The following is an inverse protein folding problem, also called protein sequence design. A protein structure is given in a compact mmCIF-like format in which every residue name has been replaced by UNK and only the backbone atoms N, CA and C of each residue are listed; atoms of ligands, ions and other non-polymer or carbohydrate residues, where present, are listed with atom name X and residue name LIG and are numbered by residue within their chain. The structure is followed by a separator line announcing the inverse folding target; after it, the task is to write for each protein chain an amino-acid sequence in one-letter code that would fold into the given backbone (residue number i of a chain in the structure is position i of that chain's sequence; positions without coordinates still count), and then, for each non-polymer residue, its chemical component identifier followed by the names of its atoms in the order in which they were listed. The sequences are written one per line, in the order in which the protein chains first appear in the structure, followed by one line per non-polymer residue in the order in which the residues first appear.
data_IF_829590592514
#
_entry.id   IF_829590592514
#
_cell.length_a   1.000
_cell.length_b   1.000
_cell.length_c   1.000
_cell.angle_alpha   90.00
_cell.angle_beta   90.00
_cell.angle_gamma   90.00
#
_symmetry.space_group_name_H-M   'P 1'
#
loop_
_entity.id
_entity.type
_entity.pdbx_description
1 polymer ?
#
# COMPACT_ATOMS: atom_id res chain seq x y z
N UNK A 1 -19.79 17.75 23.96
CA UNK A 1 -19.14 17.54 22.67
C UNK A 1 -17.91 17.63 22.55
N UNK A 2 -16.97 15.98 22.52
CA UNK A 2 -15.86 15.97 22.22
C UNK A 2 -15.49 15.96 20.66
N UNK A 3 -14.69 16.70 20.16
CA UNK A 3 -13.98 16.68 19.04
C UNK A 3 -13.13 15.92 18.50
N UNK A 4 -13.49 14.28 18.21
CA UNK A 4 -12.41 13.64 17.72
C UNK A 4 -11.53 13.76 16.58
N UNK A 5 -10.88 14.84 16.86
CA UNK A 5 -10.08 15.17 15.56
C UNK A 5 -9.40 13.92 15.43
N UNK A 6 -9.47 12.58 14.46
CA UNK A 6 -8.75 11.58 13.86
C UNK A 6 -6.95 12.55 13.46
N UNK A 7 -5.60 12.24 13.95
CA UNK A 7 -4.76 13.59 13.62
C UNK A 7 -4.46 12.59 12.43
N UNK A 8 -4.21 13.56 11.56
CA UNK A 8 -3.92 13.06 9.87
C UNK A 8 -2.56 13.33 9.92
N UNK A 9 -1.32 12.37 9.80
CA UNK A 9 -0.18 12.02 10.37
C UNK A 9 -0.01 11.19 8.91
N UNK A 10 0.88 11.92 7.67
CA UNK A 10 1.56 11.71 6.70
C UNK A 10 2.74 10.70 6.88
N UNK A 11 2.86 9.39 6.12
CA UNK A 11 3.77 9.13 6.23
C UNK A 11 4.67 8.74 5.14
N UNK A 12 5.76 8.76 4.83
CA UNK A 12 5.96 8.11 3.91
C UNK A 12 6.14 6.61 3.19
N UNK A 13 6.07 6.76 2.21
CA UNK A 13 5.79 4.94 1.53
C UNK A 13 7.00 4.81 0.19
N UNK A 14 7.54 3.80 0.27
CA UNK A 14 8.65 3.41 -0.46
C UNK A 14 8.63 2.15 -0.83
N UNK A 15 7.93 2.14 -2.13
CA UNK A 15 7.27 0.91 -2.38
C UNK A 15 8.52 0.38 -3.40
N UNK A 16 9.44 -0.96 -4.07
CA UNK A 16 10.27 -1.49 -4.94
C UNK A 16 9.16 -2.73 -5.07
N UNK A 17 8.90 -2.24 -6.56
CA UNK A 17 8.04 -3.25 -7.38
C UNK A 17 8.63 -3.97 -8.26
N UNK A 18 8.38 -5.61 -8.39
CA UNK A 18 8.68 -6.46 -9.71
C UNK A 18 7.56 -6.89 -10.22
N UNK A 19 7.60 -6.33 -11.58
CA UNK A 19 6.68 -7.52 -12.64
C UNK A 19 7.22 -8.39 -13.35
N UNK A 20 6.94 -9.81 -13.04
CA UNK A 20 7.73 -11.00 -14.02
C UNK A 20 6.05 -11.73 -14.67
N UNK A 21 6.12 -12.05 -15.68
CA UNK A 21 4.92 -12.60 -16.72
C UNK A 21 3.56 -12.10 -16.42
N UNK A 22 3.34 -10.86 -15.83
CA UNK A 22 2.18 -10.04 -15.54
C UNK A 22 1.98 -10.26 -14.17
N UNK A 23 2.73 -10.87 -13.09
CA UNK A 23 2.58 -11.00 -11.44
C UNK A 23 3.07 -10.50 -11.13
N UNK A 24 2.99 -9.17 -10.22
CA UNK A 24 3.67 -8.66 -9.44
C UNK A 24 3.75 -9.00 -7.96
N UNK A 25 4.71 -8.95 -8.08
CA UNK A 25 5.34 -8.70 -6.02
C UNK A 25 5.96 -7.15 -6.00
N UNK A 26 5.94 -6.61 -4.88
CA UNK A 26 6.37 -5.91 -4.08
C UNK A 26 7.12 -6.06 -2.58
N UNK A 27 8.04 -5.02 -2.53
CA UNK A 27 8.64 -4.55 -0.83
C UNK A 27 7.79 -3.45 -0.27
N UNK A 28 7.49 -3.29 0.21
CA UNK A 28 6.83 -1.69 0.79
C UNK A 28 7.67 -1.32 2.13
N UNK A 29 8.46 -0.22 2.39
CA UNK A 29 9.16 0.29 3.51
C UNK A 29 8.29 1.33 3.95
N UNK A 30 8.31 1.41 5.41
CA UNK A 30 7.53 2.68 6.23
C UNK A 30 9.02 3.21 6.91
N UNK A 31 9.43 4.14 6.47
CA UNK A 31 10.62 4.30 7.40
C UNK A 31 10.35 4.92 8.65
N UNK A 32 9.29 5.71 8.86
CA UNK A 32 8.91 6.08 10.01
C UNK A 32 8.02 5.26 10.88
N UNK A 33 7.65 4.27 10.30
CA UNK A 33 7.12 3.14 11.01
C UNK A 33 8.05 1.86 11.81
N UNK A 34 9.72 2.05 11.54
CA UNK A 34 10.17 0.89 11.15
C UNK A 34 10.28 -0.50 10.70
N UNK A 35 9.11 -0.54 9.91
CA UNK A 35 8.18 -1.42 8.94
C UNK A 35 8.59 -1.85 7.47
N UNK A 36 8.03 -3.29 7.26
CA UNK A 36 8.77 -3.93 5.82
C UNK A 36 7.56 -4.86 5.79
N UNK A 37 6.87 -4.73 4.38
CA UNK A 37 5.78 -5.41 3.90
C UNK A 37 5.86 -6.03 2.53
N UNK A 38 5.45 -7.18 2.59
CA UNK A 38 5.95 -8.03 0.92
C UNK A 38 4.28 -7.87 0.24
N UNK A 39 4.10 -7.60 -0.40
CA UNK A 39 2.93 -7.57 -1.49
C UNK A 39 3.04 -8.60 -2.71
N UNK A 40 1.75 -9.73 -2.41
CA UNK A 40 1.32 -10.15 -3.71
C UNK A 40 0.22 -10.19 -3.93
N UNK A 41 0.47 -10.17 -5.27
CA UNK A 41 -0.90 -10.29 -6.34
C UNK A 41 -1.77 -10.82 -6.18
N UNK A 42 -2.66 -10.37 -6.01
CA UNK A 42 -4.62 -12.00 -5.72
C UNK A 42 -5.31 -11.77 -7.29
N UNK A 43 -5.20 -10.06 -7.80
CA UNK A 43 -5.97 -10.35 -9.18
C UNK A 43 -4.99 -9.17 -9.82
N UNK A 44 -5.54 -9.09 -11.28
CA UNK A 44 -4.69 -8.37 -12.77
C UNK A 44 -5.76 -8.22 -12.90
N UNK A 45 -6.75 -6.74 -13.71
CA UNK A 45 -6.89 -6.79 -15.04
C UNK A 45 -6.32 -5.39 -15.21
N UNK A 46 -6.88 -5.00 -16.65
CA UNK A 46 -6.29 -3.36 -17.38
C UNK A 46 -5.87 -2.58 -17.03
N UNK A 47 -6.39 -2.23 -15.64
CA UNK A 47 -6.41 -0.67 -15.11
C UNK A 47 -6.25 -1.06 -13.75
N UNK A 48 -6.44 -2.03 -13.17
CA UNK A 48 -6.36 -2.14 -11.62
C UNK A 48 -5.85 -3.36 -11.26
N UNK A 49 -5.04 -3.51 -10.33
CA UNK A 49 -4.29 -4.81 -9.57
C UNK A 49 -5.01 -4.77 -8.10
N UNK A 50 -4.90 -5.75 -7.80
CA UNK A 50 -5.13 -6.33 -5.92
C UNK A 50 -4.01 -7.05 -5.78
N UNK A 51 -3.47 -6.70 -4.92
CA UNK A 51 -2.16 -7.45 -4.02
C UNK A 51 -2.73 -7.28 -2.50
N UNK A 52 -2.60 -7.94 -1.71
CA UNK A 52 -2.18 -8.46 -0.19
C UNK A 52 -0.89 -8.23 0.12
N UNK A 53 -0.84 -7.00 0.84
CA UNK A 53 0.18 -6.95 1.90
C UNK A 53 0.43 -7.68 3.43
N UNK A 54 1.54 -8.02 3.35
CA UNK A 54 2.16 -8.88 5.00
C UNK A 54 3.37 -8.53 5.66
N UNK A 55 2.80 -8.07 6.50
CA UNK A 55 4.12 -7.61 7.45
C UNK A 55 4.78 -8.35 7.68
N UNK A 56 6.39 -7.74 7.65
CA UNK A 56 6.88 -9.22 8.72
C UNK A 56 6.61 -9.16 9.91
N UNK A 57 7.58 -10.14 10.87
CA UNK A 57 7.02 -10.85 12.21
C UNK A 57 7.37 -9.70 13.09
N UNK A 58 8.75 -8.57 12.52
CA UNK A 58 8.92 -7.84 13.21
C UNK A 58 8.39 -6.62 13.42
N UNK A 59 7.69 -5.78 14.68
CA UNK A 59 6.92 -4.62 14.78
C UNK A 59 5.59 -4.35 14.74
N UNK A 60 5.08 -3.93 15.28
CA UNK A 60 3.87 -3.12 15.87
C UNK A 60 2.95 -2.64 14.79
N UNK A 61 3.32 -2.84 13.39
CA UNK A 61 2.95 -2.58 12.13
C UNK A 61 1.59 -3.29 11.18
N UNK A 62 0.63 -2.82 11.44
CA UNK A 62 -1.15 -2.66 10.60
C UNK A 62 -1.17 -3.98 10.34
N UNK A 63 -2.17 -4.64 10.73
CA UNK A 63 -2.65 -5.46 10.20
C UNK A 63 -2.25 -6.37 8.45
N UNK A 64 -2.49 -7.49 8.01
CA UNK A 64 -2.50 -7.57 6.40
C UNK A 64 -3.28 -7.23 6.02
N UNK A 65 -3.46 -6.42 5.17
CA UNK A 65 -4.20 -5.10 4.33
C UNK A 65 -4.39 -5.98 2.76
N UNK A 66 -5.66 -5.78 1.97
CA UNK A 66 -5.87 -5.54 0.95
C UNK A 66 -5.64 -4.53 0.44
N UNK A 67 -4.73 -4.32 -0.75
CA UNK A 67 -4.08 -3.15 -1.19
C UNK A 67 -5.05 -3.28 -3.05
N UNK A 68 -5.28 -1.86 -3.02
CA UNK A 68 -5.91 -1.92 -4.73
C UNK A 68 -5.55 -0.72 -5.16
N UNK A 69 -4.37 -1.00 -6.71
CA UNK A 69 -3.81 -0.05 -7.51
C UNK A 69 -4.26 0.27 -8.40
N UNK A 70 -4.61 1.73 -9.18
CA UNK A 70 -5.46 2.07 -10.39
C UNK A 70 -4.55 2.58 -11.16
N UNK A 71 -4.45 2.51 -12.10
CA UNK A 71 -3.25 3.37 -13.18
C UNK A 71 -4.61 4.93 -13.24
N UNK A 72 -3.44 5.98 -13.03
CA UNK A 72 -4.20 7.10 -13.21
C UNK A 72 -3.23 7.91 -14.26
N UNK A 73 -2.30 7.10 -14.87
CA UNK A 73 -0.96 7.82 -15.98
C UNK A 73 -0.17 6.88 -15.86
N UNK A 74 0.87 6.61 -17.17
CA UNK A 74 1.78 6.15 -17.42
C UNK A 74 2.83 6.12 -16.16
N UNK A 75 3.13 6.74 -15.70
CA UNK A 75 3.82 6.57 -14.04
C UNK A 75 3.59 7.30 -12.94
N UNK A 76 1.68 6.64 -12.39
CA UNK A 76 1.11 6.87 -11.58
C UNK A 76 0.24 6.14 -11.26
N UNK A 77 0.04 5.62 -10.05
CA UNK A 77 -0.72 5.06 -9.17
C UNK A 77 -1.62 5.50 -8.33
N UNK A 78 -3.09 5.32 -8.66
CA UNK A 78 -4.16 5.12 -7.09
C UNK A 78 -3.66 4.45 -6.23
N UNK A 79 -3.44 4.39 -5.01
CA UNK A 79 -2.87 3.63 -3.91
C UNK A 79 -4.04 3.45 -2.93
N UNK A 80 -4.99 2.47 -3.16
CA UNK A 80 -5.89 2.39 -1.52
C UNK A 80 -5.38 1.18 -0.89
N UNK A 81 -6.22 1.35 0.77
CA UNK A 81 -5.94 -0.23 1.58
C UNK A 81 -6.92 0.42 2.36
N UNK A 82 -7.62 -0.92 2.82
CA UNK A 82 -8.14 -0.45 3.97
C UNK A 82 -7.81 -1.32 4.98
N UNK A 83 -7.50 -1.19 5.90
CA UNK A 83 -6.94 -1.97 8.12
C UNK A 83 -8.27 -1.44 8.83
N UNK A 84 -8.71 -2.32 8.47
CA UNK A 84 -10.25 -2.84 9.69
C UNK A 84 -11.09 -1.27 9.36
N UNK A 85 -11.61 -0.57 10.15
CA UNK A 85 -12.85 0.52 9.35
C UNK A 85 -11.87 1.89 9.26
N UNK A 86 -10.10 1.53 8.89
CA UNK A 86 -9.59 2.51 8.51
C UNK A 86 -9.25 2.93 6.56
N UNK A 87 -9.72 3.90 5.84
CA UNK A 87 -8.88 3.85 4.47
C UNK A 87 -7.98 4.72 4.77
N UNK A 88 -7.27 4.29 3.92
CA UNK A 88 -5.83 5.01 3.61
C UNK A 88 -5.82 4.88 1.62
N UNK A 89 -5.38 6.14 1.38
CA UNK A 89 -5.27 6.47 0.02
C UNK A 89 -4.28 7.55 -0.20
N UNK A 90 -3.45 7.12 -1.26
CA UNK A 90 -2.32 7.65 -1.66
C UNK A 90 -2.24 7.72 -2.83
N UNK A 91 -0.79 8.31 -3.64
CA UNK A 91 -0.48 8.40 -5.28
C UNK A 91 0.70 7.71 -5.12
N UNK A 92 1.55 6.82 -5.49
CA UNK A 92 2.84 6.49 -6.08
C UNK A 92 2.88 7.46 -7.56
N UNK A 93 4.41 7.28 -7.12
CA UNK A 93 4.76 8.30 -8.19
C UNK A 93 6.28 7.73 -8.54
N UNK A 94 6.38 7.42 -9.74
CA UNK A 94 7.61 6.99 -10.07
C UNK A 94 8.78 7.71 -10.36
N UNK A 95 9.39 7.66 -9.32
CA UNK A 95 11.02 8.34 -9.23
C UNK A 95 12.31 7.89 -10.19
#
# INVERSE_FOLDING_TARGET
MGQISGDRHAYSLTVTISDVDGVMTATATYPELPCTGTWSQTSRTSDRIVVVERMGSENDCFDNVSITLEALGPDTLAYSAQSGNYFITSTLVRS
#
